data_IF_317841494671
#
_entry.id   IF_317841494671
#
_cell.length_a   1.000
_cell.length_b   1.000
_cell.length_c   1.000
_cell.angle_alpha   90.00
_cell.angle_beta   90.00
_cell.angle_gamma   90.00
#
_symmetry.space_group_name_H-M   'P 1'
#
loop_
_entity.id
_entity.type
_entity.pdbx_description
1 polymer ?
#
# COMPACT_ATOMS: atom_id res chain seq x y z
N UNK A 1 13.46 -12.62 19.10
CA UNK A 1 13.80 -10.92 20.11
C UNK A 1 14.65 -10.37 20.11
N UNK A 2 16.00 -11.78 20.13
CA UNK A 2 17.24 -11.30 20.45
C UNK A 2 17.76 -10.66 18.97
N UNK A 3 17.36 -10.98 17.83
CA UNK A 3 17.78 -10.33 16.51
C UNK A 3 17.47 -8.69 16.31
N UNK A 4 16.21 -8.72 16.82
CA UNK A 4 15.35 -7.30 16.41
C UNK A 4 16.11 -6.01 17.61
N UNK A 5 16.20 -6.83 18.52
CA UNK A 5 16.88 -6.10 19.72
C UNK A 5 18.52 -5.19 19.30
N UNK A 6 19.31 -6.53 18.93
CA UNK A 6 20.87 -6.24 18.18
C UNK A 6 19.91 -5.41 17.06
N UNK A 7 19.59 -4.99 16.48
CA UNK A 7 19.17 -4.03 15.34
C UNK A 7 18.90 -3.07 15.78
N UNK A 8 17.84 -2.51 16.59
CA UNK A 8 17.58 -1.70 17.39
C UNK A 8 18.69 -1.03 18.10
N UNK A 9 19.34 -1.79 18.45
CA UNK A 9 20.64 -1.13 19.61
C UNK A 9 21.36 -0.95 18.61
N UNK A 10 21.60 -1.35 17.22
CA UNK A 10 22.95 -0.95 16.37
C UNK A 10 22.54 0.23 15.30
N UNK A 11 20.73 0.48 15.57
CA UNK A 11 20.02 1.73 15.17
C UNK A 11 20.34 3.03 15.77
N UNK A 12 21.53 2.85 16.79
CA UNK A 12 21.14 3.92 17.83
C UNK A 12 20.32 3.81 18.99
N UNK A 13 19.47 2.99 19.14
CA UNK A 13 18.41 3.02 20.31
C UNK A 13 19.13 2.65 21.38
N UNK A 14 18.65 3.16 22.70
CA UNK A 14 18.87 2.55 24.21
C UNK A 14 17.89 1.68 24.45
N UNK A 15 18.40 1.01 25.26
CA UNK A 15 17.52 -0.58 24.94
C UNK A 15 18.15 -0.99 27.06
N UNK A 16 16.59 -0.97 27.46
CA UNK A 16 16.97 -1.29 29.00
C UNK A 16 15.72 -2.72 29.25
N UNK A 17 16.14 -3.75 30.06
CA UNK A 17 15.74 -4.42 30.44
C UNK A 17 14.98 -4.13 31.78
N UNK A 18 13.74 -4.38 31.85
CA UNK A 18 13.06 -4.63 33.15
C UNK A 18 12.37 -5.63 33.70
N UNK A 19 12.89 -6.18 34.81
CA UNK A 19 12.48 -7.20 35.90
C UNK A 19 12.14 -7.85 37.07
N UNK A 20 10.52 -7.82 36.62
CA UNK A 20 10.23 -8.27 38.34
C UNK A 20 11.31 -9.84 38.86
N UNK A 21 12.14 -9.87 39.41
CA UNK A 21 13.00 -10.36 39.85
C UNK A 21 13.47 -10.26 41.68
N UNK A 22 13.65 -11.72 42.05
CA UNK A 22 14.37 -11.46 42.97
C UNK A 22 15.63 -11.62 43.11
N UNK A 23 16.68 -10.75 44.26
CA UNK A 23 18.06 -11.34 44.49
C UNK A 23 18.76 -12.28 43.69
N UNK A 24 18.01 -13.61 44.58
CA UNK A 24 18.32 -14.88 44.48
C UNK A 24 18.44 -15.57 43.32
N UNK A 25 17.50 -15.20 42.54
CA UNK A 25 16.95 -15.35 41.06
C UNK A 25 18.16 -14.69 40.10
N UNK A 26 18.26 -13.12 40.13
CA UNK A 26 18.67 -12.27 39.70
C UNK A 26 20.57 -12.68 39.28
N UNK A 27 20.97 -13.24 40.57
CA UNK A 27 21.97 -13.33 40.87
C UNK A 27 22.88 -14.94 39.71
N UNK A 28 21.57 -16.13 39.93
CA UNK A 28 21.69 -17.07 39.11
C UNK A 28 21.17 -16.81 37.17
N UNK A 29 20.45 -15.85 37.39
CA UNK A 29 20.30 -15.45 35.83
C UNK A 29 21.22 -14.20 34.79
N UNK A 30 22.37 -13.73 36.28
CA UNK A 30 23.58 -13.16 35.63
C UNK A 30 24.76 -14.01 35.72
N UNK A 31 25.03 -14.88 36.17
CA UNK A 31 25.80 -15.76 35.49
C UNK A 31 25.36 -16.93 34.71
N UNK A 32 24.49 -17.09 34.40
CA UNK A 32 23.87 -17.51 32.91
C UNK A 32 24.24 -17.14 31.75
N UNK A 33 23.35 -16.13 31.62
CA UNK A 33 24.05 -15.13 30.18
C UNK A 33 24.94 -15.63 30.20
N UNK A 34 25.31 -14.36 28.57
CA UNK A 34 26.68 -14.49 28.02
C UNK A 34 26.99 -12.87 28.28
N UNK A 35 28.58 -12.50 28.18
CA UNK A 35 28.94 -11.50 28.20
C UNK A 35 28.27 -10.46 27.23
N UNK A 36 28.02 -10.77 26.06
CA UNK A 36 27.50 -10.48 24.81
C UNK A 36 25.84 -10.63 24.75
N UNK A 37 25.35 -11.65 25.92
CA UNK A 37 23.82 -11.38 25.68
C UNK A 37 23.37 -9.95 26.46
N UNK A 38 24.50 -9.92 27.51
CA UNK A 38 23.96 -8.58 28.42
C UNK A 38 24.01 -7.48 27.90
N UNK A 39 25.30 -7.12 26.89
CA UNK A 39 25.67 -6.52 26.11
C UNK A 39 24.53 -5.83 25.25
N UNK A 40 23.62 -6.31 25.34
CA UNK A 40 22.49 -6.06 24.22
C UNK A 40 21.30 -4.74 24.99
N UNK A 41 21.71 -4.89 26.67
CA UNK A 41 21.00 -3.91 27.71
C UNK A 41 22.10 -3.10 27.82
N UNK A 42 21.77 -1.69 28.08
CA UNK A 42 22.69 -0.54 28.22
C UNK A 42 22.43 -0.48 29.75
N UNK A 43 21.14 -0.82 29.96
CA UNK A 43 21.40 -1.47 31.83
C UNK A 43 20.05 -2.26 31.64
N UNK A 44 19.79 -2.87 32.98
CA UNK A 44 18.83 -3.61 33.44
C UNK A 44 18.50 -3.19 34.59
N UNK A 45 17.38 -2.79 34.95
CA UNK A 45 16.23 -2.82 36.01
C UNK A 45 15.45 -3.70 36.90
N UNK A 46 15.71 -4.09 37.91
CA UNK A 46 15.27 -5.19 38.78
C UNK A 46 14.78 -5.34 39.05
N UNK A 47 13.54 -5.86 40.03
CA UNK A 47 13.01 -5.16 41.35
C UNK A 47 13.38 -5.09 42.21
N UNK A 48 14.06 -6.39 42.36
CA UNK A 48 15.09 -6.36 43.85
C UNK A 48 15.99 -5.53 43.94
N UNK A 49 16.88 -4.68 43.09
CA UNK A 49 17.47 -3.63 43.15
C UNK A 49 16.93 -2.03 43.67
N UNK A 50 15.74 -1.98 42.88
CA UNK A 50 14.88 -1.12 43.00
C UNK A 50 13.98 -1.13 44.25
N UNK A 51 13.80 -2.05 45.07
CA UNK A 51 13.00 -2.16 46.02
C UNK A 51 11.31 -2.12 45.43
N UNK A 52 10.91 -1.76 44.61
CA UNK A 52 9.84 -1.57 43.60
C UNK A 52 9.79 -2.69 42.57
N UNK A 53 8.50 -2.68 42.25
CA UNK A 53 8.23 -3.45 41.17
C UNK A 53 7.12 -2.90 40.05
N UNK A 54 6.96 -3.65 38.93
CA UNK A 54 5.93 -3.35 37.92
C UNK A 54 4.70 -4.05 38.71
N UNK A 55 3.70 -3.62 38.27
CA UNK A 55 2.99 -1.90 37.92
C UNK A 55 3.23 -1.01 38.72
N UNK A 56 4.10 -0.96 39.51
CA UNK A 56 4.08 0.09 40.56
C UNK A 56 4.76 1.74 40.12
N UNK A 57 4.38 2.76 40.18
CA UNK A 57 4.60 3.80 39.41
C UNK A 57 6.19 4.64 39.88
N UNK A 58 5.85 4.02 41.06
CA UNK A 58 7.68 4.30 41.52
C UNK A 58 8.77 3.63 41.20
N UNK A 59 8.36 2.25 40.39
CA UNK A 59 9.78 1.55 39.70
C UNK A 59 9.58 2.12 38.56
N UNK A 60 8.89 2.73 37.70
CA UNK A 60 8.93 3.31 36.69
C UNK A 60 9.45 4.84 36.58
N UNK A 61 8.94 5.90 37.56
CA UNK A 61 9.72 6.97 37.67
C UNK A 61 11.30 6.44 38.04
N UNK A 62 11.51 5.57 38.94
CA UNK A 62 12.95 5.16 39.19
C UNK A 62 14.12 4.99 37.76
N UNK A 63 13.01 4.03 36.77
CA UNK A 63 13.93 4.16 35.97
C UNK A 63 13.89 5.25 34.82
N UNK A 64 13.44 6.07 34.97
CA UNK A 64 13.21 7.41 33.76
C UNK A 64 14.24 8.33 34.70
N UNK A 65 14.51 8.32 35.82
CA UNK A 65 15.34 9.61 36.89
C UNK A 65 16.43 8.78 37.02
N UNK A 66 16.76 7.79 36.81
CA UNK A 66 18.00 7.03 36.42
C UNK A 66 18.76 7.09 34.95
N UNK A 67 17.32 6.71 33.74
CA UNK A 67 18.44 7.12 32.57
C UNK A 67 17.95 8.39 31.95
N UNK A 68 17.32 9.51 32.63
CA UNK A 68 16.94 10.74 31.79
C UNK A 68 16.21 10.30 30.79
N UNK A 69 15.56 9.52 30.61
CA UNK A 69 14.80 9.05 28.85
C UNK A 69 13.73 10.10 29.21
N UNK A 70 13.14 10.30 27.79
CA UNK A 70 12.01 11.10 27.91
C UNK A 70 10.96 9.88 27.45
N UNK A 71 9.74 10.14 28.11
CA UNK A 71 8.98 8.95 27.92
C UNK A 71 8.26 8.93 26.51
N UNK A 72 7.62 10.55 26.42
CA UNK A 72 7.39 10.65 24.63
C UNK A 72 7.65 9.82 23.68
N UNK A 73 9.18 9.94 23.68
CA UNK A 73 9.75 9.18 22.72
C UNK A 73 10.15 7.74 23.07
N UNK A 74 10.11 7.24 24.24
CA UNK A 74 10.08 5.40 24.59
C UNK A 74 9.24 4.24 24.49
N UNK A 75 9.20 3.57 23.76
CA UNK A 75 8.90 2.18 23.89
C UNK A 75 9.01 1.75 24.87
N UNK A 76 7.76 0.84 25.54
CA UNK A 76 7.73 0.42 26.60
C UNK A 76 6.98 -1.44 26.21
N UNK A 77 7.99 -2.27 26.07
CA UNK A 77 7.63 -3.62 25.50
C UNK A 77 7.00 -5.12 26.77
N UNK A 78 6.18 -5.38 26.97
CA UNK A 78 5.67 -6.21 28.39
C UNK A 78 4.64 -7.18 28.08
N UNK A 79 4.58 -8.54 28.35
CA UNK A 79 3.24 -9.23 28.12
C UNK A 79 2.03 -8.72 28.88
N UNK A 80 2.45 -8.40 29.91
CA UNK A 80 0.75 -7.39 31.26
C UNK A 80 0.56 -6.35 30.88
N UNK A 81 -0.76 -6.36 30.71
CA UNK A 81 -1.14 -5.42 30.32
C UNK A 81 -1.50 -3.94 31.71
N UNK A 82 -1.18 -4.77 32.69
CA UNK A 82 -1.23 -3.83 33.74
C UNK A 82 0.52 -3.14 33.69
N UNK A 83 1.36 -3.64 33.10
CA UNK A 83 2.77 -3.05 33.44
C UNK A 83 2.62 -2.00 31.98
N UNK A 84 2.26 -2.02 30.96
CA UNK A 84 1.85 -1.36 29.68
C UNK A 84 0.85 -0.47 29.96
N UNK A 85 -0.21 -0.60 30.58
CA UNK A 85 -1.01 0.85 31.05
C UNK A 85 -0.13 1.72 31.84
N UNK A 86 0.68 1.20 32.87
CA UNK A 86 1.56 1.97 33.93
C UNK A 86 2.57 2.71 32.63
N UNK A 87 2.93 2.39 31.96
CA UNK A 87 4.04 2.77 30.76
C UNK A 87 3.35 3.94 29.66
N UNK A 88 2.14 3.79 29.76
CA UNK A 88 1.21 4.70 28.64
C UNK A 88 0.79 5.82 29.72
N UNK A 89 0.76 5.22 30.85
CA UNK A 89 0.12 6.39 32.21
C UNK A 89 1.80 7.61 31.58
N UNK A 90 2.77 7.22 31.68
CA UNK A 90 3.73 8.27 31.77
C UNK A 90 4.18 9.02 30.38
N UNK A 91 3.27 8.33 29.03
CA UNK A 91 3.70 9.36 27.83
C UNK A 91 4.66 8.45 26.83
N UNK A 92 4.16 6.63 27.73
CA UNK A 92 5.30 5.92 26.90
C UNK A 92 4.54 5.14 25.81
N UNK A 93 5.28 4.96 24.22
CA UNK A 93 4.42 3.84 23.54
C UNK A 93 4.85 2.72 24.25
N UNK A 94 3.04 2.09 24.78
CA UNK A 94 3.46 0.80 25.61
C UNK A 94 2.68 -0.75 24.35
N UNK A 95 3.61 -1.59 23.94
CA UNK A 95 3.23 -2.28 22.99
C UNK A 95 3.13 -3.25 23.90
N UNK A 96 1.98 -4.30 23.88
CA UNK A 96 1.74 -5.46 24.70
C UNK A 96 2.06 -6.60 23.92
N UNK A 97 2.99 -7.45 24.88
CA UNK A 97 3.98 -8.73 24.17
C UNK A 97 2.62 -9.47 23.98
N UNK A 98 1.94 -9.70 22.81
CA UNK A 98 1.21 -11.16 22.61
C UNK A 98 1.71 -12.39 21.09
N UNK A 99 2.56 -11.65 20.63
CA UNK A 99 2.98 -12.55 19.67
C UNK A 99 4.22 -11.73 19.09
N UNK A 100 5.36 -12.38 18.79
CA UNK A 100 6.82 -12.28 18.50
C UNK A 100 7.33 -11.51 17.44
N UNK A 101 6.02 -11.91 15.91
CA UNK A 101 6.51 -11.77 14.89
C UNK A 101 5.48 -9.89 15.03
N UNK A 102 4.27 -9.84 15.58
CA UNK A 102 3.66 -8.65 15.54
C UNK A 102 4.31 -7.61 16.47
N UNK A 103 5.06 -8.00 17.62
CA UNK A 103 5.97 -6.58 18.40
C UNK A 103 7.05 -6.78 17.83
N UNK A 104 8.23 -7.51 16.38
CA UNK A 104 9.16 -6.98 15.78
C UNK A 104 8.29 -6.36 15.01
N UNK A 105 6.84 -6.73 14.31
CA UNK A 105 6.67 -5.54 13.27
C UNK A 105 6.09 -3.94 13.54
N UNK A 106 5.55 -3.83 15.13
CA UNK A 106 5.10 -2.96 15.42
C UNK A 106 6.39 -1.94 16.33
N UNK A 107 7.21 -2.71 16.41
CA UNK A 107 8.74 -2.39 16.14
C UNK A 107 9.42 -1.64 15.49
N UNK A 108 9.06 -2.19 14.44
CA UNK A 108 9.92 -1.76 13.45
C UNK A 108 9.34 -0.50 13.06
N UNK A 109 7.60 -0.50 12.83
CA UNK A 109 6.83 0.55 12.26
C UNK A 109 7.08 1.89 13.00
N UNK A 110 7.65 1.54 14.39
CA UNK A 110 7.86 2.89 15.10
C UNK A 110 8.91 3.33 14.99
N UNK A 111 10.17 2.40 14.76
CA UNK A 111 11.43 2.80 14.76
C UNK A 111 12.09 3.50 13.33
N UNK A 112 11.81 3.05 12.37
CA UNK A 112 12.27 3.60 10.69
C UNK A 112 11.24 3.94 9.86
N UNK A 113 12.04 4.51 9.22
CA UNK A 113 11.13 5.43 7.97
C UNK A 113 10.40 4.56 7.21
N UNK A 114 8.62 4.13 7.21
CA UNK A 114 8.16 3.21 6.47
C UNK A 114 8.29 3.57 4.92
N UNK A 115 8.61 4.91 4.29
CA UNK A 115 8.97 4.38 3.24
C UNK A 115 9.94 4.33 2.57
N UNK A 116 11.39 4.56 3.29
CA UNK A 116 12.55 3.85 3.06
C UNK A 116 12.10 2.24 3.01
N UNK A 117 11.52 2.08 4.41
CA UNK A 117 11.12 0.39 4.12
C UNK A 117 10.54 -0.48 3.01
N UNK A 118 9.61 0.46 2.93
CA UNK A 118 9.29 0.06 1.54
C UNK A 118 9.86 0.29 0.18
N UNK A 119 10.73 1.09 -0.29
CA UNK A 119 11.80 0.82 -1.23
C UNK A 119 12.27 0.03 -1.41
N UNK A 120 13.06 -0.17 0.30
CA UNK A 120 14.03 -1.70 0.34
C UNK A 120 13.46 -2.62 0.20
N UNK A 121 12.29 -2.96 0.15
CA UNK A 121 11.26 -3.74 -0.43
C UNK A 121 11.00 -4.36 -1.67
N UNK A 122 10.99 -3.00 -2.43
CA UNK A 122 10.70 -3.03 -4.03
C UNK A 122 12.14 -3.42 -4.43
N UNK A 123 13.19 -2.66 -4.57
CA UNK A 123 14.51 -3.13 -4.37
C UNK A 123 14.78 -4.43 -4.29
N UNK A 124 14.58 -4.70 -2.90
CA UNK A 124 15.37 -6.65 -2.94
C UNK A 124 14.45 -7.50 -3.86
N UNK A 125 13.29 -7.17 -4.50
CA UNK A 125 12.20 -8.01 -4.90
C UNK A 125 12.51 -6.93 -6.67
N UNK A 126 13.45 -6.68 -7.13
CA UNK A 126 13.40 -5.79 -8.28
C UNK A 126 13.04 -6.80 -9.40
N UNK A 127 12.36 -6.99 -10.55
CA UNK A 127 12.26 -7.85 -11.75
C UNK A 127 11.47 -8.81 -11.31
N UNK A 128 11.68 -9.27 -9.81
CA UNK A 128 10.51 -10.30 -9.32
C UNK A 128 9.44 -10.45 -8.65
N UNK A 129 8.37 -8.83 -8.90
CA UNK A 129 7.24 -8.81 -8.21
C UNK A 129 6.22 -9.31 -8.96
N UNK A 130 6.18 -10.23 -8.34
CA UNK A 130 4.63 -11.43 -9.06
C UNK A 130 3.56 -11.27 -8.24
N UNK A 131 2.80 -11.58 -9.10
CA UNK A 131 1.50 -11.54 -8.32
C UNK A 131 1.09 -12.96 -8.70
N UNK A 132 0.48 -13.25 -7.11
CA UNK A 132 -0.28 -14.27 -6.39
C UNK A 132 -1.75 -14.51 -6.44
N UNK A 133 -1.91 -15.57 -6.85
CA UNK A 133 -3.87 -15.62 -7.28
C UNK A 133 -4.09 -16.46 -5.56
N UNK A 134 -5.46 -16.49 -5.54
CA UNK A 134 -6.39 -16.89 -4.10
C UNK A 134 -6.22 -18.50 -3.80
N UNK A 135 -5.91 -18.88 -4.98
CA UNK A 135 -5.58 -20.58 -5.27
C UNK A 135 -3.98 -20.61 -5.02
N UNK A 136 -3.40 -19.44 -4.61
CA UNK A 136 -1.31 -19.45 -4.45
C UNK A 136 -0.86 -19.30 -5.76
N UNK A 137 -1.14 -19.69 -7.15
CA UNK A 137 -0.41 -19.63 -8.13
C UNK A 137 0.36 -18.50 -8.37
N UNK A 138 1.90 -18.64 -8.36
CA UNK A 138 2.55 -17.32 -8.26
C UNK A 138 2.73 -17.13 -9.86
N UNK A 139 2.85 -15.42 -10.82
CA UNK A 139 2.96 -15.87 -12.52
C UNK A 139 3.77 -14.24 -11.78
N UNK A 140 3.95 -13.89 -13.35
CA UNK A 140 4.96 -12.60 -13.91
C UNK A 140 2.98 -12.18 -14.82
N UNK A 141 2.88 -10.70 -14.60
CA UNK A 141 1.77 -10.01 -15.55
C UNK A 141 2.05 -8.48 -15.66
N UNK A 142 1.99 -8.12 -16.95
CA UNK A 142 2.51 -7.06 -17.42
C UNK A 142 1.94 -5.74 -16.42
N UNK A 143 0.15 -6.25 -16.89
CA UNK A 143 -0.40 -5.27 -15.93
C UNK A 143 -0.06 -4.62 -14.35
N UNK A 144 0.13 -5.74 -14.13
CA UNK A 144 0.51 -5.61 -12.43
C UNK A 144 2.12 -4.53 -12.47
N UNK A 145 3.43 -5.02 -13.27
CA UNK A 145 4.25 -4.14 -13.46
C UNK A 145 4.05 -2.74 -13.85
N UNK A 146 3.11 -2.61 -15.24
CA UNK A 146 3.46 -1.48 -15.66
C UNK A 146 2.51 -0.22 -14.32
N UNK A 147 2.00 -0.96 -13.41
CA UNK A 147 1.19 -0.11 -12.43
C UNK A 147 2.11 0.04 -11.12
N UNK A 148 2.71 -0.50 -10.98
CA UNK A 148 4.65 -0.74 -10.21
C UNK A 148 4.99 0.42 -10.92
N UNK A 149 5.00 0.90 -12.02
CA UNK A 149 5.46 1.59 -12.97
C UNK A 149 4.79 2.87 -13.09
N UNK A 150 3.68 2.99 -13.16
CA UNK A 150 3.20 3.89 -12.74
C UNK A 150 3.18 4.68 -11.39
N UNK A 151 3.51 4.38 -10.28
CA UNK A 151 3.05 4.07 -8.51
C UNK A 151 4.71 4.42 -8.76
N UNK A 152 5.92 4.74 -9.04
CA UNK A 152 7.31 4.79 -9.17
C UNK A 152 8.40 5.38 -9.89
N UNK A 153 7.60 5.30 -11.08
CA UNK A 153 8.16 5.94 -12.37
C UNK A 153 9.93 5.43 -12.50
N UNK A 154 10.07 3.94 -11.78
CA UNK A 154 11.39 3.62 -11.96
C UNK A 154 11.09 2.15 -12.63
N UNK A 155 11.70 2.50 -14.03
CA UNK A 155 11.85 1.33 -14.80
C UNK A 155 12.39 0.18 -14.23
N UNK A 156 13.60 0.14 -13.61
CA UNK A 156 14.13 -0.72 -13.31
C UNK A 156 13.97 -1.70 -11.92
N UNK A 157 12.51 -1.44 -11.61
CA UNK A 157 12.16 -2.08 -10.68
C UNK A 157 11.31 -3.48 -11.47
N UNK A 158 10.47 -2.83 -12.41
CA UNK A 158 9.44 -3.88 -12.88
C UNK A 158 10.24 -4.84 -14.26
N UNK A 159 9.24 -5.59 -14.55
CA UNK A 159 9.55 -7.04 -15.78
C UNK A 159 8.38 -6.93 -16.27
N UNK A 160 7.98 -6.08 -17.55
CA UNK A 160 7.33 -6.10 -18.35
C UNK A 160 7.67 -6.64 -20.13
N UNK A 161 6.91 -6.91 -21.05
CA UNK A 161 6.98 -7.20 -22.84
C UNK A 161 6.70 -5.85 -23.23
N UNK A 162 8.24 -5.41 -23.67
CA UNK A 162 8.52 -3.92 -24.37
C UNK A 162 7.71 -4.23 -25.35
N UNK A 163 6.84 -4.28 -26.13
CA UNK A 163 5.89 -4.32 -27.72
C UNK A 163 5.83 -2.63 -28.39
N UNK A 164 6.07 -2.70 -29.13
CA UNK A 164 5.80 -1.59 -29.92
C UNK A 164 4.56 -1.17 -29.99
N UNK A 165 3.32 -2.35 -29.86
CA UNK A 165 1.84 -2.50 -30.25
C UNK A 165 1.18 -2.14 -28.95
N UNK A 166 -0.21 -2.78 -28.59
CA UNK A 166 -1.34 -3.50 -27.55
C UNK A 166 0.22 -3.72 -26.63
N UNK A 167 -0.66 -4.36 -25.63
CA UNK A 167 -0.52 -4.46 -24.31
C UNK A 167 -1.30 -5.75 -23.74
N UNK A 168 -0.99 -6.48 -23.08
CA UNK A 168 -1.70 -7.99 -22.80
C UNK A 168 -1.34 -7.83 -21.13
N UNK A 169 -2.21 -8.45 -20.30
CA UNK A 169 -2.10 -9.03 -19.12
C UNK A 169 -1.19 -9.77 -19.11
N UNK A 170 -1.48 -10.91 -20.01
CA UNK A 170 -0.32 -11.75 -20.01
C UNK A 170 0.11 -12.53 -21.35
N UNK A 171 1.59 -12.10 -21.26
CA UNK A 171 2.66 -11.87 -22.47
C UNK A 171 2.82 -12.94 -22.77
N UNK A 172 2.71 -14.04 -21.61
CA UNK A 172 3.66 -15.49 -22.34
C UNK A 172 2.90 -16.33 -22.24
N UNK A 173 1.44 -16.16 -21.90
CA UNK A 173 0.40 -17.39 -22.05
C UNK A 173 -0.82 -17.19 -21.37
N UNK A 174 -1.43 -18.23 -21.00
CA UNK A 174 -2.56 -18.07 -20.57
C UNK A 174 -2.59 -18.36 -19.15
N UNK A 175 -3.33 -17.92 -18.03
CA UNK A 175 -3.65 -18.19 -17.15
C UNK A 175 -5.24 -18.17 -16.31
N UNK A 176 -5.75 -19.06 -16.30
CA UNK A 176 -7.31 -19.12 -15.73
C UNK A 176 -8.28 -18.15 -16.87
N UNK A 177 -7.84 -18.21 -18.04
CA UNK A 177 -8.74 -17.86 -19.37
C UNK A 177 -8.61 -18.73 -20.45
N UNK A 178 -9.30 -18.47 -21.36
CA UNK A 178 -9.08 -19.45 -22.62
C UNK A 178 -7.59 -19.32 -23.38
N UNK A 179 -7.39 -20.38 -24.25
CA UNK A 179 -6.27 -20.72 -25.18
C UNK A 179 -5.55 -19.23 -25.83
N UNK A 180 -6.63 -18.19 -26.15
CA UNK A 180 -6.01 -17.33 -26.58
C UNK A 180 -6.25 -16.30 -25.92
N UNK A 181 -5.45 -15.44 -25.39
CA UNK A 181 -6.11 -14.17 -24.77
C UNK A 181 -5.76 -13.21 -25.49
N UNK A 182 -6.73 -12.14 -25.32
CA UNK A 182 -6.70 -10.77 -26.68
C UNK A 182 -5.97 -9.95 -25.77
N UNK A 183 -5.44 -8.78 -26.53
CA UNK A 183 -4.64 -7.54 -26.20
C UNK A 183 -6.07 -7.03 -25.49
N UNK A 184 -5.70 -6.19 -24.38
CA UNK A 184 -6.89 -5.70 -23.61
C UNK A 184 -6.44 -4.00 -24.08
N UNK A 185 -7.50 -3.22 -23.91
CA UNK A 185 -7.59 -1.76 -23.69
C UNK A 185 -6.88 -1.20 -22.50
N UNK A 186 -6.82 -2.09 -21.25
CA UNK A 186 -6.44 -1.55 -20.06
C UNK A 186 -4.95 -1.38 -19.86
N UNK A 187 -4.40 -2.20 -20.03
CA UNK A 187 -2.91 -2.39 -20.36
C UNK A 187 -2.55 -2.13 -21.19
N UNK A 188 -2.96 -1.30 -22.34
CA UNK A 188 -2.40 -0.82 -23.28
C UNK A 188 -2.58 0.51 -22.81
N UNK A 189 -3.71 0.86 -21.83
CA UNK A 189 -3.98 2.30 -21.91
C UNK A 189 -3.39 2.94 -20.69
N UNK A 190 -2.46 1.93 -19.72
CA UNK A 190 -1.50 2.10 -18.33
C UNK A 190 -0.44 2.17 -19.54
N UNK A 191 0.25 1.02 -19.78
CA UNK A 191 1.33 1.19 -20.64
C UNK A 191 1.87 2.60 -21.32
N UNK A 192 0.78 2.35 -22.76
CA UNK A 192 0.88 4.09 -23.41
C UNK A 192 1.19 5.19 -22.83
N UNK A 193 0.65 5.38 -21.50
CA UNK A 193 0.98 6.41 -20.44
C UNK A 193 1.82 6.78 -19.71
N UNK A 194 2.65 5.20 -19.04
CA UNK A 194 3.94 5.19 -18.66
C UNK A 194 5.09 4.85 -19.02
N UNK A 195 4.97 4.45 -20.45
CA UNK A 195 6.01 3.70 -20.85
C UNK A 195 6.50 4.64 -22.16
N UNK A 196 8.05 4.77 -22.13
CA UNK A 196 8.42 5.83 -23.15
C UNK A 196 8.88 4.75 -24.90
N UNK A 197 9.06 3.97 -24.71
CA UNK A 197 9.58 3.06 -25.49
C UNK A 197 8.65 2.90 -26.93
N UNK A 198 7.22 3.05 -27.09
CA UNK A 198 6.29 3.63 -28.00
C UNK A 198 5.96 4.84 -28.44
N UNK A 199 6.60 4.90 -29.74
CA UNK A 199 6.58 6.45 -30.48
C UNK A 199 5.38 6.65 -30.76
N UNK A 200 5.51 8.06 -30.61
CA UNK A 200 3.89 8.76 -30.61
C UNK A 200 3.10 8.64 -31.49
N UNK A 201 3.38 8.05 -32.79
CA UNK A 201 3.25 7.85 -34.33
C UNK A 201 2.43 6.74 -34.26
N UNK A 202 2.74 5.63 -33.60
CA UNK A 202 2.40 4.26 -32.82
C UNK A 202 1.57 4.12 -32.06
N UNK A 203 1.63 4.95 -30.66
CA UNK A 203 0.78 5.53 -29.73
C UNK A 203 -0.87 6.32 -30.07
N UNK A 204 -0.57 6.77 -30.87
CA UNK A 204 -1.97 7.53 -32.00
C UNK A 204 -2.66 6.81 -32.77
N UNK A 205 -2.19 5.63 -33.66
CA UNK A 205 -2.55 4.99 -34.47
C UNK A 205 -3.13 3.60 -33.70
N UNK A 206 -2.93 3.26 -32.07
CA UNK A 206 -3.26 2.52 -31.18
C UNK A 206 -4.72 2.81 -30.55
N UNK A 207 -4.65 4.53 -30.65
CA UNK A 207 -5.68 4.92 -29.86
C UNK A 207 -6.82 5.32 -31.12
N UNK A 208 -6.60 5.26 -31.91
CA UNK A 208 -7.35 5.25 -33.36
C UNK A 208 -8.23 4.13 -33.56
N UNK A 209 -7.64 2.84 -33.09
CA UNK A 209 -8.30 1.20 -32.98
C UNK A 209 -8.70 1.50 -32.00
N UNK A 210 -8.12 1.83 -30.78
CA UNK A 210 -9.18 1.69 -29.45
C UNK A 210 -10.53 2.30 -29.59
N UNK A 211 -10.70 3.36 -30.60
CA UNK A 211 -12.05 3.88 -31.43
C UNK A 211 -13.17 2.55 -31.83
N UNK A 212 -12.30 2.22 -32.36
CA UNK A 212 -13.17 0.80 -32.92
C UNK A 212 -13.79 -0.15 -32.20
N UNK A 213 -13.17 -0.15 -30.90
CA UNK A 213 -13.87 -1.08 -30.01
C UNK A 213 -14.68 -0.41 -29.15
N UNK A 214 -15.62 0.60 -29.26
CA UNK A 214 -16.68 1.12 -28.82
C UNK A 214 -18.02 0.03 -29.04
N UNK A 215 -19.05 -0.20 -28.14
CA UNK A 215 -20.07 -0.76 -28.36
C UNK A 215 -21.16 0.00 -28.62
N UNK A 216 -22.92 -0.41 -28.83
CA UNK A 216 -23.61 0.34 -29.53
C UNK A 216 -23.70 1.48 -29.27
N UNK A 217 -24.01 1.32 -27.40
CA UNK A 217 -23.86 3.04 -26.20
C UNK A 217 -22.94 3.67 -26.63
N UNK A 218 -21.99 3.36 -27.45
CA UNK A 218 -20.34 4.38 -27.57
C UNK A 218 -19.47 4.13 -26.53
N UNK A 219 -19.68 2.69 -25.42
CA UNK A 219 -19.38 2.69 -24.73
C UNK A 219 -17.71 2.09 -24.93
N UNK A 220 -16.41 2.40 -24.36
CA UNK A 220 -15.25 1.36 -24.74
C UNK A 220 -15.35 0.17 -24.17
N UNK A 221 -15.04 -1.28 -24.86
CA UNK A 221 -14.98 -2.20 -24.44
C UNK A 221 -13.49 -2.86 -23.72
N UNK A 222 -13.39 -3.37 -23.16
CA UNK A 222 -12.07 -4.43 -22.52
C UNK A 222 -11.14 -4.66 -23.21
N UNK A 223 -11.66 -5.57 -23.97
CA UNK A 223 -10.35 -6.15 -25.24
C UNK A 223 -10.69 -5.40 -26.86
N UNK A 224 -9.23 -6.00 -27.52
CA UNK A 224 -9.63 -5.73 -28.84
C UNK A 224 -10.08 -6.90 -29.17
N UNK A 225 -10.89 -7.46 -28.77
CA UNK A 225 -11.81 -8.43 -29.71
C UNK A 225 -13.53 -8.12 -29.69
N UNK A 226 -13.89 -8.11 -30.78
CA UNK A 226 -15.00 -8.07 -30.99
C UNK A 226 -16.41 -8.90 -30.10
N UNK A 227 -15.49 -10.20 -30.15
CA UNK A 227 -15.98 -11.67 -29.37
C UNK A 227 -16.30 -11.61 -27.91
N UNK A 228 -15.80 -10.65 -27.18
CA UNK A 228 -15.66 -10.57 -25.93
C UNK A 228 -16.12 -9.01 -25.77
N UNK A 229 -17.43 -8.76 -26.04
CA UNK A 229 -18.41 -7.04 -25.84
C UNK A 229 -18.19 -6.88 -24.21
N UNK A 230 -17.25 -6.75 -23.25
CA UNK A 230 -16.91 -6.66 -22.34
C UNK A 230 -16.75 -5.31 -22.09
N UNK A 231 -17.98 -4.74 -20.72
CA UNK A 231 -17.04 -3.28 -20.30
C UNK A 231 -17.26 -3.39 -18.92
N UNK A 232 -16.17 -2.37 -18.54
CA UNK A 232 -15.66 -1.74 -16.96
C UNK A 232 -15.16 -0.35 -16.63
N UNK A 233 -15.98 0.03 -15.49
CA UNK A 233 -15.70 1.58 -15.97
C UNK A 233 -14.58 2.13 -15.17
N UNK A 234 -13.10 1.03 -14.40
CA UNK A 234 -12.07 1.27 -14.60
C UNK A 234 -11.20 1.29 -16.08
N UNK A 235 -11.54 0.30 -16.49
CA UNK A 235 -10.83 -0.27 -17.90
C UNK A 235 -11.10 1.35 -18.74
N UNK A 236 -12.49 1.88 -18.64
CA UNK A 236 -13.18 3.19 -19.36
C UNK A 236 -12.53 4.28 -18.40
N UNK A 237 -11.84 4.58 -17.60
CA UNK A 237 -11.19 5.73 -16.76
C UNK A 237 -9.81 5.50 -17.36
N UNK A 238 -9.00 4.59 -17.29
CA UNK A 238 -7.52 4.15 -17.98
C UNK A 238 -7.58 4.73 -19.44
N UNK A 239 -8.09 4.46 -20.37
CA UNK A 239 -8.62 4.68 -21.54
C UNK A 239 -8.97 6.43 -21.86
N UNK A 240 -9.52 6.76 -21.08
CA UNK A 240 -9.95 8.05 -21.09
C UNK A 240 -8.85 8.80 -20.53
N UNK A 241 -7.57 8.43 -19.55
CA UNK A 241 -6.51 9.26 -18.82
C UNK A 241 -5.84 9.45 -20.53
N UNK A 242 -5.27 8.41 -21.03
CA UNK A 242 -4.73 8.10 -22.05
C UNK A 242 -4.79 9.18 -23.06
N UNK A 243 -6.58 9.37 -23.39
CA UNK A 243 -7.17 9.88 -24.06
C UNK A 243 -7.14 11.78 -24.03
N UNK A 244 -7.29 11.59 -23.00
CA UNK A 244 -7.32 13.12 -22.20
C UNK A 244 -5.71 13.47 -22.35
N UNK A 245 -4.79 13.18 -21.86
CA UNK A 245 -3.36 13.44 -21.68
C UNK A 245 -2.57 13.50 -23.22
N UNK A 246 -3.25 13.14 -24.08
CA UNK A 246 -2.65 13.15 -25.42
C UNK A 246 -4.26 14.17 -26.47
N UNK A 247 -5.06 14.95 -25.51
CA UNK A 247 -5.27 16.14 -26.03
C UNK A 247 -6.73 15.54 -26.60
N UNK A 248 -7.40 14.07 -26.83
CA UNK A 248 -8.27 13.61 -27.35
C UNK A 248 -9.12 13.06 -26.88
N UNK A 249 -9.88 13.27 -25.21
CA UNK A 249 -10.50 13.31 -24.42
C UNK A 249 -11.74 13.57 -24.80
N UNK A 250 -12.06 14.27 -25.86
CA UNK A 250 -13.64 15.00 -26.39
C UNK A 250 -14.03 13.22 -27.47
N UNK A 251 -13.63 12.48 -27.97
CA UNK A 251 -13.47 11.57 -29.03
C UNK A 251 -14.51 10.41 -27.95
N UNK A 252 -14.46 10.53 -26.73
CA UNK A 252 -15.30 9.11 -25.73
C UNK A 252 -15.90 10.19 -25.27
N UNK A 253 -17.11 10.87 -25.39
CA UNK A 253 -17.91 11.58 -24.42
C UNK A 253 -19.14 10.64 -24.08
N UNK A 254 -19.66 9.81 -24.35
CA UNK A 254 -20.56 8.82 -23.99
C UNK A 254 -19.79 7.88 -22.47
N UNK A 255 -18.76 7.53 -23.09
CA UNK A 255 -17.66 6.71 -22.04
C UNK A 255 -17.76 7.46 -20.66
N UNK A 256 -17.27 9.18 -20.41
CA UNK A 256 -17.00 9.66 -19.74
C UNK A 256 -18.65 9.97 -19.10
N UNK A 257 -19.40 10.13 -20.03
CA UNK A 257 -20.85 9.99 -19.66
C UNK A 257 -21.26 9.15 -18.46
N UNK A 258 -20.87 7.95 -19.00
CA UNK A 258 -20.87 6.85 -18.19
C UNK A 258 -20.81 6.92 -17.02
N UNK A 259 -19.05 6.81 -17.03
CA UNK A 259 -17.70 7.31 -15.27
C UNK A 259 -18.94 7.85 -14.69
N UNK A 260 -19.36 9.02 -14.60
CA UNK A 260 -19.46 10.16 -14.34
C UNK A 260 -21.30 9.44 -13.62
N UNK A 261 -21.99 8.83 -14.19
CA UNK A 261 -23.02 7.97 -13.77
C UNK A 261 -22.61 6.92 -12.71
N UNK A 262 -21.57 6.28 -12.88
CA UNK A 262 -20.96 5.03 -12.12
C UNK A 262 -20.59 5.82 -10.70
N UNK A 263 -19.51 7.09 -10.76
CA UNK A 263 -19.65 8.11 -9.60
C UNK A 263 -20.61 8.64 -8.99
N UNK A 264 -21.74 9.11 -9.67
CA UNK A 264 -22.54 9.76 -9.13
C UNK A 264 -24.06 9.09 -8.21
N UNK A 265 -23.62 7.65 -8.68
CA UNK A 265 -24.52 6.45 -8.34
C UNK A 265 -23.81 5.40 -7.21
N UNK A 266 -22.58 5.67 -6.85
CA UNK A 266 -21.70 4.75 -6.45
C UNK A 266 -21.78 3.71 -6.92
N UNK A 267 -22.35 3.19 -7.95
CA UNK A 267 -22.01 1.77 -8.85
C UNK A 267 -21.03 1.35 -8.51
N UNK A 268 -19.56 1.82 -8.32
CA UNK A 268 -18.17 1.01 -7.98
C UNK A 268 -18.38 0.26 -6.72
N UNK A 269 -19.52 1.03 -5.57
CA UNK A 269 -18.94 0.50 -3.90
C UNK A 269 -19.03 -0.79 -3.60
N UNK A 270 -18.57 -1.61 -4.38
CA UNK A 270 -18.67 -3.10 -4.27
C UNK A 270 -17.48 -3.46 -4.85
N UNK A 271 -16.67 -2.66 -5.46
CA UNK A 271 -15.43 -2.83 -6.60
C UNK A 271 -16.21 -3.02 -8.37
N UNK A 272 -15.83 -3.18 -8.99
CA UNK A 272 -16.48 -3.21 -10.66
C UNK A 272 -15.72 -4.88 -11.24
N UNK A 273 -16.25 -5.42 -12.42
CA UNK A 273 -16.10 -6.76 -12.81
C UNK A 273 -14.60 -7.26 -12.76
N UNK A 274 -13.59 -6.62 -13.28
CA UNK A 274 -12.44 -7.02 -12.75
C UNK A 274 -11.56 -6.47 -11.83
N UNK A 275 -12.34 -5.09 -10.73
CA UNK A 275 -11.43 -5.00 -9.67
C UNK A 275 -11.94 -4.98 -8.42
N UNK A 276 -11.32 -4.95 -7.61
CA UNK A 276 -11.47 -5.17 -6.01
C UNK A 276 -12.15 -4.11 -5.65
N UNK A 277 -13.29 -4.01 -4.71
CA UNK A 277 -12.99 -2.94 -3.85
C UNK A 277 -13.17 -1.28 -4.44
N UNK A 278 -14.42 -0.42 -3.50
CA UNK A 278 -14.57 0.83 -4.31
C UNK A 278 -13.27 1.35 -4.49
N UNK A 279 -12.10 1.65 -3.48
CA UNK A 279 -11.01 2.65 -3.37
C UNK A 279 -9.99 2.70 -5.10
N UNK A 280 -10.20 1.48 -6.02
CA UNK A 280 -9.41 1.13 -6.79
C UNK A 280 -10.15 2.60 -7.94
N UNK A 281 -11.20 2.10 -8.17
CA UNK A 281 -11.99 3.13 -8.97
C UNK A 281 -11.61 4.49 -8.50
N UNK A 282 -12.22 5.07 -7.22
CA UNK A 282 -11.21 6.53 -7.03
C UNK A 282 -10.12 6.93 -6.81
N UNK A 283 -9.54 5.66 -6.93
CA UNK A 283 -7.49 5.95 -6.91
C UNK A 283 -7.81 6.23 -8.69
N UNK A 284 -7.90 5.33 -9.82
CA UNK A 284 -7.69 5.35 -11.25
C UNK A 284 -8.99 7.01 -11.66
N UNK A 285 -9.99 7.41 -11.12
CA UNK A 285 -9.97 8.45 -11.20
C UNK A 285 -9.67 9.46 -10.86
N UNK A 286 -8.98 9.52 -10.07
CA UNK A 286 -8.30 10.65 -9.41
C UNK A 286 -7.15 10.85 -10.45
N UNK A 287 -6.36 10.21 -11.15
CA UNK A 287 -5.02 9.80 -12.05
C UNK A 287 -5.81 11.15 -13.12
N UNK A 288 -7.55 10.92 -13.76
CA UNK A 288 -7.94 11.34 -15.01
C UNK A 288 -8.56 12.97 -14.56
N UNK A 289 -8.74 13.20 -13.22
CA UNK A 289 -9.01 14.01 -13.07
C UNK A 289 -7.59 15.03 -12.88
N UNK A 290 -6.55 14.97 -12.18
CA UNK A 290 -5.51 15.51 -12.88
C UNK A 290 -4.83 15.93 -13.90
N UNK A 291 -4.60 14.81 -14.97
CA UNK A 291 -4.22 14.73 -16.35
C UNK A 291 -5.56 15.75 -17.03
N UNK A 292 -7.03 16.13 -16.85
CA UNK A 292 -7.76 16.64 -17.52
C UNK A 292 -8.55 17.72 -16.59
N UNK A 293 -7.76 19.23 -16.72
CA UNK A 293 -8.98 20.29 -16.81
C UNK A 293 -10.22 20.03 -16.83
N UNK A 294 -10.90 19.92 -17.70
CA UNK A 294 -12.36 19.56 -18.09
C UNK A 294 -12.69 18.83 -17.11
N UNK A 295 -12.03 17.34 -16.95
CA UNK A 295 -13.02 16.32 -15.94
C UNK A 295 -13.04 16.96 -14.29
N UNK A 296 -11.64 17.59 -14.09
CA UNK A 296 -11.52 17.87 -13.25
C UNK A 296 -12.73 19.27 -12.60
N UNK A 297 -13.46 19.78 -13.62
CA UNK A 297 -14.65 20.82 -13.63
C UNK A 297 -15.95 20.08 -13.81
N UNK A 298 -16.06 19.47 -14.07
CA UNK A 298 -17.02 18.28 -14.28
C UNK A 298 -17.42 17.50 -13.18
N UNK A 299 -16.39 16.65 -12.58
CA UNK A 299 -16.80 15.72 -11.54
C UNK A 299 -16.37 16.07 -10.40
N UNK A 300 -15.30 17.10 -10.17
CA UNK A 300 -14.27 17.41 -9.02
C UNK A 300 -15.33 17.75 -7.93
N UNK A 301 -16.45 18.03 -7.67
CA UNK A 301 -17.29 18.66 -6.42
C UNK A 301 -17.75 17.06 -5.93
N UNK A 302 -18.32 16.21 -7.02
CA UNK A 302 -18.71 14.93 -6.56
C UNK A 302 -17.83 14.36 -6.40
N UNK A 303 -16.99 14.04 -6.68
CA UNK A 303 -15.15 13.20 -6.64
C UNK A 303 -14.96 13.09 -5.45
N UNK A 304 -15.07 14.50 -4.72
CA UNK A 304 -14.60 15.23 -3.48
C UNK A 304 -15.51 14.26 -2.20
N UNK A 305 -17.04 14.59 -2.74
CA UNK A 305 -17.99 14.22 -1.59
C UNK A 305 -18.13 12.60 -1.91
N UNK A 306 -17.60 11.91 -2.89
CA UNK A 306 -17.26 10.41 -2.74
C UNK A 306 -16.09 10.12 -1.77
N UNK A 307 -15.07 10.30 -2.05
CA UNK A 307 -13.43 10.22 -1.29
C UNK A 307 -14.29 10.91 0.12
N UNK A 308 -14.79 11.56 0.67
CA UNK A 308 -15.03 11.67 1.62
C UNK A 308 -15.86 10.68 2.27
N UNK A 309 -17.05 10.54 2.00
CA UNK A 309 -17.95 9.04 2.23
C UNK A 309 -16.82 7.48 2.51
N UNK A 310 -16.19 7.63 1.94
CA UNK A 310 -14.62 6.24 2.40
C UNK A 310 -14.12 6.75 3.97
N UNK A 311 -14.09 7.81 4.43
CA UNK A 311 -13.27 7.96 5.78
C UNK A 311 -14.01 7.33 6.11
N UNK A 312 -12.87 6.96 7.34
CA UNK A 312 -13.48 5.62 8.59
C UNK A 312 -13.74 4.51 8.22
N UNK A 313 -14.64 3.95 6.52
CA UNK A 313 -14.46 2.71 6.50
C UNK A 313 -13.32 1.98 6.56
N UNK A 314 -13.29 0.92 6.80
CA UNK A 314 -12.40 -0.59 6.75
C UNK A 314 -12.23 -0.69 5.56
N UNK A 315 -10.73 -1.08 5.40
CA UNK A 315 -9.88 -1.34 4.28
C UNK A 315 -8.29 -2.36 4.36
N UNK A 316 -8.05 -2.77 3.38
CA UNK A 316 -6.69 -3.41 3.57
C UNK A 316 -5.65 -2.50 3.06
N UNK A 317 -4.31 -2.67 2.94
CA UNK A 317 -3.36 -1.97 2.37
C UNK A 317 -3.83 -0.89 1.36
N UNK A 318 -4.04 -1.79 0.53
CA UNK A 318 -4.50 -1.34 -0.95
C UNK A 318 -5.59 -0.60 -0.97
N UNK A 319 -6.91 -0.28 -0.65
CA UNK A 319 -7.82 0.21 -0.64
C UNK A 319 -7.38 1.60 0.73
N UNK A 320 -6.97 1.72 1.55
CA UNK A 320 -6.36 2.44 2.10
C UNK A 320 -5.30 3.66 1.32
N UNK A 321 -4.30 2.89 0.85
CA UNK A 321 -3.24 3.38 -0.07
C UNK A 321 -4.23 4.37 -1.13
N UNK A 322 -5.19 3.77 -1.77
CA UNK A 322 -5.71 3.95 -3.50
C UNK A 322 -7.02 5.28 -2.53
N UNK A 323 -7.22 5.03 -1.61
CA UNK A 323 -8.04 6.02 -1.40
C UNK A 323 -7.39 7.47 -0.67
N UNK A 324 -6.13 6.97 -0.17
CA UNK A 324 -5.61 8.18 0.83
C UNK A 324 -4.99 8.98 -0.99
N UNK A 325 -4.73 8.84 -1.94
CA UNK A 325 -4.05 9.25 -3.37
C UNK A 325 -5.23 10.19 -3.66
N UNK A 326 -6.60 9.35 -3.69
CA UNK A 326 -7.96 9.89 -4.34
C UNK A 326 -8.06 11.10 -3.13
N UNK A 327 -8.08 11.08 -2.32
CA UNK A 327 -7.83 12.35 -1.11
C UNK A 327 -7.03 13.51 -1.17
N UNK A 328 -5.92 12.81 -1.32
CA UNK A 328 -4.87 14.21 -1.83
C UNK A 328 -5.30 14.98 -3.04
N UNK A 329 -5.87 14.38 -4.18
CA UNK A 329 -5.98 14.52 -5.18
C UNK A 329 -7.38 16.15 -4.78
N UNK A 330 -8.48 15.28 -4.39
CA UNK A 330 -9.31 16.05 -3.99
C UNK A 330 -9.36 17.20 -2.44
N UNK A 331 -8.11 17.28 -2.34
CA UNK A 331 -7.01 18.42 -1.34
C UNK A 331 -7.92 18.02 0.04
N UNK A 332 -7.70 16.87 0.73
CA UNK A 332 -8.19 16.57 2.24
C UNK A 332 -7.37 15.29 2.06
N UNK A 333 -7.33 14.94 3.17
CA UNK A 333 -6.71 14.33 4.53
C UNK A 333 -7.34 13.38 5.16
N UNK A 334 -6.87 11.72 5.26
CA UNK A 334 -8.14 10.96 6.26
C UNK A 334 -6.27 10.61 6.78
N UNK A 335 -6.30 10.93 8.43
CA UNK A 335 -5.57 10.99 8.85
C UNK A 335 -5.56 9.29 9.86
N UNK A 336 -6.85 9.11 10.12
CA UNK A 336 -7.53 7.32 10.19
C UNK A 336 -6.80 6.57 9.65
N UNK A 337 -7.06 6.67 7.83
CA UNK A 337 -6.20 5.76 7.28
C UNK A 337 -4.82 5.48 7.29
N UNK A 338 -3.82 7.61 7.25
CA UNK A 338 -2.70 7.43 7.42
C UNK A 338 -2.39 6.34 8.42
N UNK A 339 -2.95 6.69 9.75
CA UNK A 339 -2.40 5.92 10.69
C UNK A 339 -2.59 4.61 10.62
N UNK A 340 -3.96 3.96 10.04
CA UNK A 340 -4.02 2.36 9.64
C UNK A 340 -2.90 1.66 9.28
N UNK A 341 -3.04 2.44 7.64
CA UNK A 341 -1.80 2.27 6.45
C UNK A 341 -0.32 2.14 7.49
N UNK A 342 0.33 3.26 7.92
CA UNK A 342 1.48 2.80 8.63
C UNK A 342 1.55 1.40 9.80
N UNK A 343 0.35 1.60 10.58
CA UNK A 343 0.75 -0.10 11.60
C UNK A 343 0.41 -1.64 10.53
N UNK A 344 -0.24 -1.62 9.06
CA UNK A 344 -0.17 -2.29 8.49
C UNK A 344 0.98 -3.19 7.50
N UNK A 345 2.11 -2.10 7.48
CA UNK A 345 3.41 -2.50 7.01
C UNK A 345 4.12 -3.50 7.82
N UNK A 346 4.24 -4.40 6.91
CA UNK A 346 5.11 -6.07 7.40
C UNK A 346 6.54 -5.87 7.82
N UNK A 347 7.23 -7.25 8.29
CA UNK A 347 8.28 -6.74 8.74
C UNK A 347 9.25 -6.49 7.79
N UNK A 348 9.21 -7.06 6.76
CA UNK A 348 10.33 -7.25 5.30
C UNK A 348 10.06 -5.50 4.39
N UNK A 349 8.78 -4.84 5.22
CA UNK A 349 8.80 -3.57 4.71
C UNK A 349 8.04 -3.25 3.60
N UNK A 350 7.14 -4.54 3.17
CA UNK A 350 5.95 -4.11 2.16
C UNK A 350 4.88 -3.80 2.89
N UNK A 351 3.44 -3.61 2.24
CA UNK A 351 2.39 -3.88 2.36
C UNK A 351 1.67 -5.08 1.74
N UNK A 352 0.70 -5.79 2.35
CA UNK A 352 0.87 -7.06 1.21
C UNK A 352 -0.50 -7.03 1.27
N UNK A 353 -1.20 -8.36 1.26
CA UNK A 353 -2.48 -9.49 1.57
C UNK A 353 -3.61 -8.42 1.08
N UNK A 354 -3.95 -8.02 0.23
CA UNK A 354 -4.57 -6.94 -0.63
C UNK A 354 -5.21 -7.15 -1.94
N UNK A 355 -6.29 -7.64 -2.32
CA UNK A 355 -6.58 -8.18 -3.29
C UNK A 355 -7.02 -6.95 -4.53
N UNK A 356 -6.09 -7.58 -5.70
CA UNK A 356 -6.29 -5.84 -6.43
C UNK A 356 -7.24 -6.20 -7.60
N UNK A 357 -7.36 -7.46 -8.52
CA UNK A 357 -8.31 -7.81 -9.27
C UNK A 357 -8.79 -9.00 -9.37
N UNK A 358 -9.52 -9.61 -10.37
CA UNK A 358 -10.25 -10.85 -10.33
C UNK A 358 -10.11 -10.82 -12.08
N UNK A 359 -10.61 -12.35 -12.88
CA UNK A 359 -11.09 -12.97 -13.47
C UNK A 359 -12.52 -12.76 -14.08
N UNK A 360 -13.36 -11.54 -14.10
CA UNK A 360 -14.91 -11.67 -13.94
C UNK A 360 -15.44 -11.78 -13.35
N UNK A 361 -15.91 -13.59 -13.74
CA UNK A 361 -16.92 -14.40 -13.71
C UNK A 361 -16.41 -15.49 -12.81
N UNK A 362 -14.85 -15.12 -12.55
CA UNK A 362 -14.43 -16.35 -11.94
C UNK A 362 -14.21 -15.63 -10.46
N UNK A 363 -14.31 -16.75 -9.47
CA UNK A 363 -13.92 -16.22 -7.78
C UNK A 363 -12.64 -16.21 -7.93
N UNK A 364 -11.44 -16.46 -8.77
CA UNK A 364 -10.34 -16.57 -8.57
C UNK A 364 -9.70 -14.53 -8.28
N UNK A 365 -9.38 -14.28 -7.28
CA UNK A 365 -8.29 -12.66 -6.78
C UNK A 365 -6.89 -12.82 -7.31
N UNK A 366 -6.21 -12.24 -7.48
CA UNK A 366 -4.89 -11.70 -7.54
C UNK A 366 -4.86 -10.84 -6.93
N UNK A 367 -3.18 -10.76 -6.31
CA UNK A 367 -2.89 -9.88 -5.29
C UNK A 367 -1.16 -9.86 -6.35
N UNK A 368 -0.80 -8.41 -5.38
CA UNK A 368 0.55 -8.30 -6.01
C UNK A 368 1.18 -7.48 -5.21
N UNK A 369 2.19 -7.38 -3.99
CA UNK A 369 2.99 -7.11 -2.71
C UNK A 369 3.56 -5.61 -3.49
N UNK A 370 3.97 -5.74 -4.55
CA UNK A 370 4.95 -4.88 -5.57
C UNK A 370 3.79 -3.63 -5.63
N UNK A 371 2.79 -4.22 -5.96
CA UNK A 371 2.06 -2.69 -6.32
C UNK A 371 0.83 -2.11 -4.73
N UNK A 372 0.64 -2.81 -4.51
CA UNK A 372 0.53 -2.32 -2.39
C UNK A 372 1.09 -1.66 -2.44
N UNK A 373 2.32 -2.49 -2.12
CA UNK A 373 3.73 -1.65 -1.40
C UNK A 373 3.79 -0.52 -2.47
N UNK A 374 4.08 -0.19 -3.62
CA UNK A 374 4.14 1.19 -3.90
C UNK A 374 3.24 2.12 -4.55
N UNK A 375 1.91 1.62 -3.98
CA UNK A 375 0.57 2.44 -3.64
C UNK A 375 0.74 3.04 -2.37
N UNK A 376 1.69 2.58 -1.43
CA UNK A 376 1.37 2.89 -0.16
C UNK A 376 2.45 3.76 0.14
N UNK A 377 3.10 3.72 -0.42
CA UNK A 377 4.65 4.95 -0.48
C UNK A 377 3.90 5.54 -1.07
N UNK A 378 3.58 6.17 -2.44
CA UNK A 378 3.10 6.81 -3.24
C UNK A 378 1.59 7.85 -2.26
N UNK A 379 1.23 7.20 -1.26
CA UNK A 379 -0.02 7.51 -0.80
C UNK A 379 1.05 8.70 0.47
N UNK A 380 1.45 7.95 1.29
CA UNK A 380 2.44 8.31 2.18
C UNK A 380 3.20 10.00 1.82
N UNK A 381 4.02 9.72 0.42
CA UNK A 381 4.46 10.83 -0.04
C UNK A 381 3.73 11.85 -0.15
N UNK A 382 2.25 11.68 -0.68
CA UNK A 382 1.42 12.98 -1.13
C UNK A 382 0.96 13.26 0.10
N UNK A 383 0.85 12.91 1.43
CA UNK A 383 0.43 13.04 2.25
C UNK A 383 0.96 14.28 2.83
N UNK A 384 2.06 13.61 2.97
CA UNK A 384 3.69 14.20 3.02
C UNK A 384 3.53 15.81 2.33
N UNK A 385 3.68 15.59 1.86
CA UNK A 385 3.77 16.98 0.05
C UNK A 385 2.79 18.22 0.58
N UNK A 386 1.12 17.71 0.65
CA UNK A 386 -0.21 18.27 0.99
C UNK A 386 0.20 18.87 2.48
N UNK A 387 0.67 18.00 3.19
CA UNK A 387 0.59 18.79 4.71
C UNK A 387 1.45 19.88 4.64
N UNK A 388 2.89 20.16 3.37
CA UNK A 388 4.08 21.43 3.32
C UNK A 388 3.20 22.23 2.22
N UNK A 389 1.61 22.61 1.80
CA UNK A 389 1.21 23.40 0.60
C UNK A 389 0.60 23.97 2.37
#
# INVERSE_FOLDING_TARGET
MLGVIQELKKAGLLIYAMSNISAPYWEILERKATPSQWALFDHVFTSASAHQRKPNLGFFKHVIERTGIDPSCTIFVDDKLENVLTARSFGMHGIIFDNESKVIKDLKNLCYDPVLRGKRFLTSHKKNLKTVTSNGIEFMDDYSQLVILLATGDDSLVDYVKSPGQFNVFPDGTLFTTEVYPNDLDTTAIGLTVTDHVDAGTKHKIMDEMLEYRDSDGIIQVYFDHSRPRIDPVVCINVLNLFCENGRGHELPETLDWVEQVLIHRAYISGTTYYIGADVFLFFLSRLLQNSAEVRRRLGSIFKERVIERFGVKGDSLSLSARMIAATVAGVIDEGALKNLLSMQCEDGSWDDSWFWRWGMSPIMAKNDGVTTALAIWAIERVQSLRKE
#
